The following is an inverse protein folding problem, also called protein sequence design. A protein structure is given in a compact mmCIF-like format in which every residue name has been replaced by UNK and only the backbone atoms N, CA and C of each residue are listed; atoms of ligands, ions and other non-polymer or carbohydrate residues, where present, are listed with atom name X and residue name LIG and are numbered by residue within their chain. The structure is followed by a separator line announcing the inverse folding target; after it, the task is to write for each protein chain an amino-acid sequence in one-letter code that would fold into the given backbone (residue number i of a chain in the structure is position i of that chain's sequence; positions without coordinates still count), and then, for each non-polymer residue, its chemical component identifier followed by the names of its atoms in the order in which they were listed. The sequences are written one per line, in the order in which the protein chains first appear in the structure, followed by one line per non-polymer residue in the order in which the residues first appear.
data_IF_980989969605
#
_entry.id   IF_980989969605
#
_cell.length_a   1.000
_cell.length_b   1.000
_cell.length_c   1.000
_cell.angle_alpha   90.00
_cell.angle_beta   90.00
_cell.angle_gamma   90.00
#
_symmetry.space_group_name_H-M   'P 1'
#
loop_
_entity.id
_entity.type
_entity.pdbx_description
1 polymer ?
#
# COMPACT_ATOMS: atom_id res chain seq x y z
N UNK A 1 3.28 3.36 59.66
CA UNK A 1 4.14 3.80 58.23
C UNK A 1 5.78 3.54 58.14
N UNK A 2 5.83 2.68 57.13
CA UNK A 2 7.42 2.67 56.58
C UNK A 2 7.55 3.53 55.35
N UNK A 3 8.13 4.20 55.53
CA UNK A 3 8.38 5.19 53.62
C UNK A 3 8.64 4.76 52.73
N UNK A 4 7.56 5.07 51.64
CA UNK A 4 7.95 4.80 50.40
C UNK A 4 9.43 6.09 50.03
N UNK A 5 10.18 4.69 49.73
CA UNK A 5 11.39 5.46 49.28
C UNK A 5 10.98 6.12 47.50
N UNK A 6 11.20 7.17 47.18
CA UNK A 6 10.44 7.42 46.03
C UNK A 6 11.39 6.96 45.22
N UNK A 7 10.57 6.36 43.74
CA UNK A 7 11.31 5.98 42.68
C UNK A 7 11.87 6.84 41.93
N UNK A 8 13.70 6.70 42.46
CA UNK A 8 14.58 7.43 41.68
C UNK A 8 14.43 7.55 39.99
N UNK A 9 14.53 8.17 39.89
CA UNK A 9 14.94 9.12 38.33
C UNK A 9 15.65 8.32 38.09
N UNK A 10 16.05 6.80 37.39
CA UNK A 10 16.51 6.20 36.28
C UNK A 10 15.55 5.78 35.18
N UNK A 11 14.62 6.38 34.88
CA UNK A 11 14.10 5.95 33.57
C UNK A 11 14.92 6.67 32.21
N UNK A 12 16.08 6.74 32.27
CA UNK A 12 16.90 6.64 30.78
C UNK A 12 16.34 5.34 30.04
N UNK A 13 15.28 5.75 29.23
CA UNK A 13 15.55 4.66 28.55
C UNK A 13 16.41 4.60 27.05
N UNK A 14 17.64 4.08 27.66
CA UNK A 14 18.35 3.90 26.39
C UNK A 14 18.04 2.35 25.71
N UNK A 15 17.24 3.56 24.85
CA UNK A 15 16.68 2.44 23.68
C UNK A 15 17.58 2.02 22.37
N UNK A 16 18.18 0.80 22.19
CA UNK A 16 19.20 0.60 21.24
C UNK A 16 20.23 -0.16 21.71
N UNK A 17 21.93 -0.01 20.84
CA UNK A 17 22.75 -0.79 21.13
C UNK A 17 23.26 -0.69 22.64
N UNK A 18 22.80 1.19 23.13
CA UNK A 18 23.41 1.48 24.31
C UNK A 18 23.21 0.19 25.47
N UNK A 19 21.88 -0.16 25.37
CA UNK A 19 20.71 -0.93 26.44
C UNK A 19 21.55 -2.32 26.49
N UNK A 20 22.08 -2.86 25.34
CA UNK A 20 23.08 -3.94 25.32
C UNK A 20 24.29 -4.14 25.51
N UNK A 21 24.88 -2.75 25.36
CA UNK A 21 26.14 -2.98 26.01
C UNK A 21 26.16 -2.88 27.57
N UNK A 22 24.99 -2.15 27.63
CA UNK A 22 25.02 -1.85 29.81
C UNK A 22 24.57 -3.24 30.01
N UNK A 23 23.84 -3.84 29.74
CA UNK A 23 23.25 -5.27 30.04
C UNK A 23 24.76 -5.81 30.19
N UNK A 24 25.18 -6.18 28.93
CA UNK A 24 26.70 -7.04 28.88
C UNK A 24 27.60 -6.13 30.27
N UNK A 25 28.02 -5.08 30.63
CA UNK A 25 28.90 -4.98 31.69
C UNK A 25 28.15 -4.73 32.73
N UNK A 26 26.65 -4.80 32.93
CA UNK A 26 26.15 -5.16 34.48
C UNK A 26 25.66 -6.48 34.79
N UNK A 27 25.78 -7.12 33.64
CA UNK A 27 25.42 -8.68 33.55
C UNK A 27 26.30 -9.53 34.26
N UNK A 28 25.49 -10.07 35.06
CA UNK A 28 26.28 -11.68 35.60
C UNK A 28 27.18 -12.65 34.58
N UNK A 29 27.33 -13.63 35.20
CA UNK A 29 27.89 -14.76 34.02
C UNK A 29 26.47 -14.94 33.43
N UNK A 30 26.00 -15.59 33.95
CA UNK A 30 24.40 -16.23 33.19
C UNK A 30 23.94 -15.38 32.76
N UNK A 31 23.78 -13.97 32.90
CA UNK A 31 23.11 -13.13 31.37
C UNK A 31 23.97 -13.03 30.53
N UNK A 32 25.51 -13.07 30.78
CA UNK A 32 26.11 -12.54 29.62
C UNK A 32 26.47 -14.07 28.92
N UNK A 33 26.42 -15.37 29.20
CA UNK A 33 26.59 -16.52 28.73
C UNK A 33 24.95 -16.53 27.62
N UNK A 34 23.95 -15.80 28.13
CA UNK A 34 23.01 -15.43 27.56
C UNK A 34 22.71 -15.04 25.76
N UNK A 35 23.93 -13.85 25.78
CA UNK A 35 24.12 -13.33 24.50
C UNK A 35 24.51 -15.07 23.78
N UNK A 36 25.29 -15.55 23.72
CA UNK A 36 25.57 -16.58 22.66
C UNK A 36 24.94 -17.80 22.76
N UNK A 37 24.28 -18.34 23.80
CA UNK A 37 23.17 -19.34 24.38
C UNK A 37 21.67 -18.52 24.91
N UNK A 38 21.00 -18.66 24.18
CA UNK A 38 20.04 -17.57 24.12
C UNK A 38 18.82 -18.71 25.62
N UNK A 39 18.61 -18.32 26.78
CA UNK A 39 17.83 -18.47 27.96
C UNK A 39 18.53 -19.18 28.71
N UNK A 40 20.01 -18.92 28.39
CA UNK A 40 20.69 -19.81 29.92
C UNK A 40 20.79 -19.13 31.11
N UNK A 41 20.52 -18.39 30.93
CA UNK A 41 20.21 -16.80 32.17
C UNK A 41 18.81 -17.14 32.53
N UNK A 42 17.83 -17.00 31.88
CA UNK A 42 16.37 -17.58 32.20
C UNK A 42 16.61 -19.00 33.29
N UNK A 43 17.09 -19.97 32.67
CA UNK A 43 17.32 -21.26 33.40
C UNK A 43 17.82 -20.94 34.72
N UNK A 44 19.18 -20.73 34.42
CA UNK A 44 19.72 -20.27 35.78
C UNK A 44 18.42 -19.80 36.90
N UNK A 45 17.87 -19.22 36.81
CA UNK A 45 16.93 -18.17 37.78
C UNK A 45 15.58 -18.93 37.64
N UNK A 46 15.63 -20.15 37.77
CA UNK A 46 14.39 -20.94 37.45
C UNK A 46 13.27 -20.61 36.39
N UNK A 47 13.65 -20.23 35.51
CA UNK A 47 12.41 -19.65 34.51
C UNK A 47 12.69 -20.74 33.29
N UNK A 48 12.80 -22.32 33.69
CA UNK A 48 12.70 -23.06 32.50
C UNK A 48 12.16 -23.24 31.43
N UNK A 49 10.71 -23.11 31.24
CA UNK A 49 9.80 -22.98 29.74
C UNK A 49 10.07 -21.97 29.44
N UNK A 50 10.51 -21.11 29.64
CA UNK A 50 10.75 -19.56 28.72
C UNK A 50 12.41 -19.90 28.78
N UNK A 51 13.34 -20.25 29.09
CA UNK A 51 14.50 -20.06 28.30
C UNK A 51 14.45 -21.53 27.62
N UNK A 52 13.97 -22.61 27.76
CA UNK A 52 13.94 -23.07 26.75
C UNK A 52 13.21 -22.76 25.48
N UNK A 53 11.63 -21.91 25.67
CA UNK A 53 11.58 -21.47 24.50
C UNK A 53 12.82 -20.57 23.56
N UNK A 54 13.20 -19.58 24.50
CA UNK A 54 14.57 -18.86 23.78
C UNK A 54 15.22 -19.70 23.14
N UNK A 55 16.22 -21.25 23.62
CA UNK A 55 16.58 -21.80 23.21
C UNK A 55 16.59 -22.64 21.71
N UNK A 56 15.10 -22.98 22.41
CA UNK A 56 14.77 -23.91 21.09
C UNK A 56 14.79 -22.13 19.66
N UNK A 57 14.31 -21.63 20.04
CA UNK A 57 14.15 -20.85 18.66
C UNK A 57 15.25 -20.00 18.36
N UNK A 58 16.86 -20.80 19.29
CA UNK A 58 17.76 -20.05 18.64
C UNK A 58 18.11 -21.30 17.58
N UNK A 59 18.15 -22.82 18.16
CA UNK A 59 18.26 -23.87 17.32
C UNK A 59 17.53 -23.82 16.20
N UNK A 60 16.13 -23.48 16.09
CA UNK A 60 15.19 -23.77 14.72
C UNK A 60 15.84 -22.50 14.08
N UNK A 61 16.08 -21.38 14.42
CA UNK A 61 17.38 -20.49 13.54
C UNK A 61 18.21 -20.86 12.79
N UNK A 62 19.32 -21.71 13.79
CA UNK A 62 20.54 -22.21 13.24
C UNK A 62 20.24 -23.17 12.06
N UNK A 63 19.68 -24.20 12.15
CA UNK A 63 18.79 -25.01 11.82
C UNK A 63 18.15 -24.68 9.82
N UNK A 64 17.81 -23.79 10.56
CA UNK A 64 17.06 -22.54 9.37
C UNK A 64 17.88 -22.01 8.51
N UNK A 65 18.79 -21.79 9.07
CA UNK A 65 19.86 -20.89 8.40
C UNK A 65 21.00 -22.00 7.84
N UNK A 66 20.97 -22.90 8.45
CA UNK A 66 21.94 -23.92 7.69
C UNK A 66 21.41 -25.00 6.42
N UNK A 67 19.95 -25.15 6.94
CA UNK A 67 19.02 -26.25 6.19
C UNK A 67 18.58 -25.33 4.47
N UNK A 68 18.25 -24.34 4.91
CA UNK A 68 17.84 -23.61 3.79
C UNK A 68 18.10 -22.34 3.82
N UNK A 69 18.21 -21.18 4.34
CA UNK A 69 18.50 -19.81 3.88
C UNK A 69 20.00 -19.98 3.00
N UNK A 70 21.15 -20.64 3.60
CA UNK A 70 22.68 -20.17 3.15
C UNK A 70 22.26 -20.64 1.75
N UNK A 71 21.20 -21.86 1.28
CA UNK A 71 21.10 -21.95 -0.36
C UNK A 71 20.94 -20.83 -0.96
N UNK A 72 19.95 -19.81 -0.56
CA UNK A 72 19.60 -18.63 -1.48
C UNK A 72 20.48 -17.72 -1.22
N UNK A 73 20.63 -17.08 0.00
CA UNK A 73 21.55 -16.52 0.78
C UNK A 73 22.64 -16.56 -0.29
N UNK A 74 23.81 -17.60 -0.50
CA UNK A 74 24.81 -17.42 -1.19
C UNK A 74 24.50 -16.95 -2.52
N UNK A 75 23.64 -17.25 -2.92
CA UNK A 75 23.33 -17.10 -4.86
C UNK A 75 22.62 -15.57 -4.53
N UNK A 76 22.71 -14.77 -3.45
CA UNK A 76 21.81 -13.66 -3.95
C UNK A 76 21.85 -12.54 -4.88
N UNK A 77 23.68 -12.84 -4.98
CA UNK A 77 24.65 -11.44 -6.00
C UNK A 77 24.55 -11.79 -7.27
N UNK A 78 24.01 -13.26 -7.65
CA UNK A 78 24.34 -13.97 -8.86
C UNK A 78 23.31 -14.13 -9.97
N UNK A 79 21.86 -14.18 -8.57
CA UNK A 79 20.85 -14.95 -8.88
C UNK A 79 20.74 -16.18 -9.38
N UNK A 80 21.49 -17.12 -9.18
CA UNK A 80 21.47 -18.70 -10.16
C UNK A 80 22.72 -18.40 -11.06
N UNK A 81 23.27 -19.58 -11.61
CA UNK A 81 24.32 -19.92 -12.68
C UNK A 81 23.66 -20.47 -13.88
N UNK A 82 23.47 -22.09 -13.18
CA UNK A 82 22.70 -22.71 -13.78
C UNK A 82 21.24 -22.94 -14.44
N UNK A 83 20.72 -22.27 -15.74
CA UNK A 83 19.12 -22.15 -15.78
C UNK A 83 19.01 -23.83 -16.12
N UNK A 84 17.65 -24.16 -16.00
CA UNK A 84 17.09 -25.24 -16.60
C UNK A 84 17.37 -25.62 -17.44
N UNK A 85 18.12 -27.14 -18.11
CA UNK A 85 18.30 -27.36 -19.29
C UNK A 85 17.92 -29.08 -19.75
N UNK A 86 16.93 -28.90 -21.14
CA UNK A 86 16.62 -30.36 -21.45
C UNK A 86 17.78 -30.66 -21.97
N UNK A 87 17.78 -31.64 -21.15
CA UNK A 87 19.20 -32.93 -22.01
C UNK A 87 18.26 -34.04 -22.60
N UNK A 88 18.64 -34.62 -23.72
CA UNK A 88 18.50 -36.31 -24.21
C UNK A 88 19.09 -37.22 -23.11
N UNK A 89 18.30 -38.16 -22.40
CA UNK A 89 18.27 -39.35 -21.87
C UNK A 89 18.54 -40.41 -22.43
N UNK A 90 19.66 -40.95 -23.25
CA UNK A 90 19.70 -41.96 -23.72
C UNK A 90 18.99 -42.70 -22.99
N UNK A 91 18.72 -43.23 -21.87
CA UNK A 91 18.55 -44.43 -21.17
C UNK A 91 16.56 -44.17 -21.19
N UNK A 92 16.44 -42.86 -21.36
CA UNK A 92 14.91 -43.35 -21.59
C UNK A 92 14.30 -42.43 -22.82
N UNK A 93 14.98 -42.32 -23.37
CA UNK A 93 14.48 -41.93 -24.99
C UNK A 93 13.88 -40.80 -25.09
N UNK A 94 13.71 -40.09 -24.33
CA UNK A 94 13.11 -38.52 -23.77
C UNK A 94 14.11 -37.38 -23.31
N UNK A 95 13.45 -36.17 -23.76
CA UNK A 95 14.16 -35.14 -22.92
C UNK A 95 13.98 -35.17 -21.60
N UNK A 96 14.90 -35.14 -20.79
CA UNK A 96 15.07 -35.05 -19.38
C UNK A 96 15.19 -33.76 -19.11
N UNK A 97 14.35 -32.91 -18.11
CA UNK A 97 14.22 -32.02 -17.71
C UNK A 97 15.54 -31.94 -16.32
N UNK A 98 16.56 -31.33 -16.35
CA UNK A 98 17.30 -31.34 -15.61
C UNK A 98 17.29 -30.40 -14.42
N UNK A 99 16.91 -30.34 -13.07
CA UNK A 99 16.51 -29.05 -12.46
C UNK A 99 17.91 -28.26 -12.33
N UNK A 100 17.27 -26.84 -12.76
CA UNK A 100 18.32 -25.60 -12.54
C UNK A 100 17.94 -24.81 -11.57
N UNK A 101 18.47 -23.86 -11.35
CA UNK A 101 18.07 -22.53 -10.36
C UNK A 101 17.10 -21.64 -11.06
N UNK A 102 16.53 -21.28 -9.99
CA UNK A 102 15.30 -20.28 -10.17
C UNK A 102 15.33 -18.87 -9.65
N UNK A 103 16.12 -18.13 -10.17
CA UNK A 103 16.47 -16.18 -9.76
C UNK A 103 15.35 -15.98 -9.28
N UNK A 104 14.35 -16.30 -9.30
CA UNK A 104 12.48 -15.78 -9.06
C UNK A 104 12.92 -16.32 -7.35
N UNK A 105 12.88 -17.15 -7.08
CA UNK A 105 13.18 -18.15 -6.11
C UNK A 105 14.05 -17.54 -5.20
N UNK A 106 15.82 -17.69 -5.62
CA UNK A 106 16.93 -17.31 -4.75
C UNK A 106 16.49 -15.69 -4.46
N UNK A 107 15.81 -14.91 -5.32
CA UNK A 107 15.72 -13.34 -4.60
C UNK A 107 14.53 -13.10 -3.93
N UNK A 108 13.14 -14.06 -3.85
CA UNK A 108 12.09 -14.30 -3.11
C UNK A 108 12.89 -14.85 -1.92
N UNK A 109 13.34 -16.32 -1.66
CA UNK A 109 13.67 -16.76 -0.61
C UNK A 109 14.79 -16.10 0.43
N UNK A 110 15.74 -14.98 -0.36
CA UNK A 110 16.65 -14.57 0.56
C UNK A 110 16.74 -13.24 0.73
N UNK A 111 14.96 -12.50 0.54
CA UNK A 111 14.39 -11.29 1.10
C UNK A 111 13.83 -12.04 2.13
N UNK A 112 12.97 -13.06 2.15
CA UNK A 112 12.39 -13.76 3.44
C UNK A 112 13.32 -13.79 4.44
N UNK A 113 14.38 -14.70 4.28
CA UNK A 113 15.99 -15.21 5.22
C UNK A 113 16.09 -13.66 5.73
N UNK A 114 16.58 -12.65 5.11
CA UNK A 114 16.66 -11.56 5.63
C UNK A 114 16.17 -11.00 6.68
N UNK A 115 14.70 -11.00 6.21
CA UNK A 115 13.14 -10.66 7.11
C UNK A 115 13.34 -11.36 8.25
N UNK A 116 13.70 -12.47 7.96
CA UNK A 116 13.76 -13.45 9.23
C UNK A 116 14.72 -13.54 10.05
N UNK A 117 16.11 -13.16 9.74
CA UNK A 117 17.61 -12.92 10.70
C UNK A 117 16.77 -11.56 11.02
N UNK A 118 16.40 -10.23 10.72
CA UNK A 118 16.00 -8.81 11.50
C UNK A 118 14.78 -9.45 12.60
N UNK A 119 13.63 -10.43 12.61
CA UNK A 119 12.49 -10.91 13.27
C UNK A 119 14.02 -11.60 14.19
N UNK A 120 14.72 -12.69 13.70
CA UNK A 120 15.53 -13.10 15.17
C UNK A 120 16.54 -12.42 16.29
N UNK A 121 16.88 -11.46 15.09
CA UNK A 121 17.68 -9.65 16.26
C UNK A 121 17.05 -9.47 17.06
N UNK A 122 15.45 -9.18 17.03
CA UNK A 122 14.58 -8.64 17.98
C UNK A 122 14.18 -10.12 18.99
N UNK A 123 13.92 -11.30 18.53
CA UNK A 123 14.08 -11.83 19.42
C UNK A 123 15.20 -12.36 20.38
N UNK A 124 16.56 -12.30 19.83
CA UNK A 124 17.48 -12.42 20.77
C UNK A 124 17.89 -10.63 21.64
N UNK A 125 17.25 -10.24 21.24
CA UNK A 125 17.24 -8.80 21.84
C UNK A 125 16.23 -8.73 23.53
N UNK A 126 14.73 -9.45 22.87
CA UNK A 126 13.85 -10.06 24.13
C UNK A 126 14.71 -10.78 24.80
N UNK A 127 15.14 -11.84 24.49
CA UNK A 127 16.23 -12.62 25.45
C UNK A 127 16.84 -12.05 26.32
N UNK A 128 17.89 -11.04 25.81
CA UNK A 128 19.15 -10.49 26.76
C UNK A 128 18.08 -9.77 27.95
N UNK A 129 16.77 -8.68 27.49
CA UNK A 129 16.41 -8.14 27.90
C UNK A 129 15.53 -9.14 29.49
N UNK A 130 15.12 -9.99 28.45
CA UNK A 130 14.86 -10.83 29.62
C UNK A 130 15.20 -11.64 30.74
N UNK A 131 16.74 -11.94 30.40
CA UNK A 131 17.49 -12.53 31.35
C UNK A 131 18.12 -11.31 32.20
N UNK A 132 18.49 -10.43 31.63
CA UNK A 132 18.78 -8.88 32.64
C UNK A 132 17.75 -9.00 34.00
N UNK A 133 16.14 -8.54 33.07
CA UNK A 133 14.92 -8.43 34.23
C UNK A 133 15.15 -9.84 35.31
N UNK A 134 15.39 -11.13 34.92
CA UNK A 134 15.51 -12.11 35.65
C UNK A 134 16.75 -11.80 37.18
N UNK A 135 17.62 -10.99 36.45
CA UNK A 135 18.89 -10.64 37.06
C UNK A 135 18.66 -9.52 38.25
N UNK A 136 17.32 -8.65 38.23
CA UNK A 136 16.98 -7.78 38.36
C UNK A 136 16.43 -8.33 39.64
N UNK A 137 15.55 -8.80 39.15
CA UNK A 137 14.14 -9.59 40.31
C UNK A 137 15.02 -10.30 41.28
N UNK A 138 16.42 -10.89 41.48
CA UNK A 138 17.24 -11.74 42.16
C UNK A 138 17.57 -11.21 42.96
N UNK A 139 18.38 -9.83 42.31
CA UNK A 139 19.13 -8.94 43.55
C UNK A 139 17.98 -8.21 44.51
N UNK A 140 16.76 -8.25 43.83
CA UNK A 140 15.73 -7.48 44.67
C UNK A 140 15.14 -8.23 45.60
N UNK A 141 15.36 -9.69 45.52
CA UNK A 141 15.22 -10.41 46.60
C UNK A 141 13.80 -11.00 46.14
N UNK A 142 12.97 -10.83 44.67
CA UNK A 142 11.39 -10.93 44.47
C UNK A 142 11.69 -12.23 43.92
N UNK A 143 10.14 -12.73 44.52
CA UNK A 143 10.28 -14.34 43.61
C UNK A 143 10.48 -14.19 41.73
N UNK A 144 10.47 -14.64 41.10
CA UNK A 144 11.04 -14.87 39.60
C UNK A 144 9.08 -15.28 38.87
N UNK A 145 8.91 -14.54 38.24
CA UNK A 145 7.52 -14.63 37.45
C UNK A 145 7.45 -15.97 37.20
N UNK A 146 6.80 -16.98 37.00
CA UNK A 146 6.06 -18.09 36.68
C UNK A 146 5.74 -17.73 35.67
N UNK A 147 5.90 -19.14 34.27
CA UNK A 147 5.43 -19.16 33.04
C UNK A 147 4.35 -18.46 33.22
N UNK A 148 3.20 -19.33 33.76
CA UNK A 148 2.04 -18.78 33.70
C UNK A 148 1.68 -17.04 33.76
N UNK A 149 2.19 -17.25 34.75
CA UNK A 149 1.85 -15.76 35.47
C UNK A 149 2.31 -14.77 34.19
N UNK A 150 3.47 -14.90 33.60
CA UNK A 150 3.96 -14.16 32.39
C UNK A 150 2.83 -14.23 31.21
N UNK A 151 2.23 -15.26 30.51
CA UNK A 151 1.11 -15.34 29.81
C UNK A 151 0.25 -14.65 30.43
N UNK A 152 -0.44 -14.58 31.97
CA UNK A 152 -1.66 -13.97 32.20
C UNK A 152 -1.85 -12.07 32.20
N UNK A 153 -0.36 -12.19 32.27
CA UNK A 153 0.40 -10.54 32.41
C UNK A 153 0.05 -10.59 30.56
N UNK A 154 0.52 -10.76 29.72
CA UNK A 154 0.05 -10.56 28.23
C UNK A 154 -1.34 -10.87 27.56
N UNK A 155 -2.05 -11.80 28.57
CA UNK A 155 -3.27 -11.59 27.80
C UNK A 155 -4.34 -10.71 29.01
N UNK A 156 -3.52 -9.84 29.64
CA UNK A 156 -4.54 -9.63 30.39
C UNK A 156 -3.86 -7.52 30.51
N UNK A 157 -2.96 -7.54 31.43
CA UNK A 157 -2.03 -6.13 31.15
C UNK A 157 -1.25 -5.54 30.05
N UNK A 158 -1.05 -6.26 28.93
CA UNK A 158 -0.32 -6.08 27.69
C UNK A 158 -1.50 -6.87 26.73
N UNK A 159 -2.79 -7.04 26.74
CA UNK A 159 -3.18 -7.68 25.72
C UNK A 159 -3.04 -6.50 24.18
N UNK A 160 -2.87 -6.02 24.24
CA UNK A 160 -2.44 -4.71 23.09
C UNK A 160 -1.40 -5.43 22.55
N UNK A 161 0.08 -6.10 22.97
CA UNK A 161 0.94 -6.35 22.50
C UNK A 161 0.84 -7.99 21.55
N UNK A 162 0.06 -8.64 22.45
CA UNK A 162 -0.51 -10.03 21.92
C UNK A 162 -1.42 -10.10 20.95
N UNK A 163 -2.23 -8.90 20.75
CA UNK A 163 -3.35 -8.87 20.13
C UNK A 163 -2.89 -8.18 18.81
N UNK A 164 -1.99 -7.30 18.49
CA UNK A 164 -1.33 -6.48 17.49
C UNK A 164 0.08 -7.47 17.15
N UNK A 165 0.55 -8.22 17.54
CA UNK A 165 1.72 -9.40 17.33
C UNK A 165 1.13 -10.24 15.55
N UNK A 166 -0.23 -10.28 15.53
CA UNK A 166 -0.53 -11.44 14.87
C UNK A 166 -1.02 -10.39 13.76
N UNK A 167 -1.58 -9.38 13.57
CA UNK A 167 -1.36 -8.48 12.62
C UNK A 167 -0.27 -7.67 12.40
N UNK A 168 0.54 -7.51 12.83
CA UNK A 168 1.93 -6.89 12.45
C UNK A 168 2.78 -8.08 11.80
N UNK A 169 2.79 -9.00 12.31
CA UNK A 169 3.42 -10.41 11.46
C UNK A 169 2.81 -10.81 10.14
N UNK A 170 1.64 -10.38 9.82
CA UNK A 170 0.55 -10.83 8.24
C UNK A 170 0.93 -9.14 7.28
N UNK A 171 1.44 -7.89 8.39
CA UNK A 171 1.78 -6.72 7.69
C UNK A 171 3.22 -6.95 6.96
N UNK A 172 4.43 -7.57 7.71
CA UNK A 172 5.70 -7.95 7.10
C UNK A 172 5.18 -8.54 6.09
N UNK A 173 4.63 -9.93 6.41
CA UNK A 173 4.70 -11.18 5.70
C UNK A 173 4.11 -11.14 4.00
N UNK A 174 3.13 -10.09 4.32
CA UNK A 174 1.76 -9.86 2.60
C UNK A 174 1.90 -8.15 2.56
N UNK A 175 2.71 -6.86 2.49
CA UNK A 175 2.85 -6.20 2.98
C UNK A 175 4.14 -5.72 2.22
N UNK A 176 5.09 -5.69 3.68
CA UNK A 176 6.36 -5.44 3.34
C UNK A 176 7.60 -6.20 2.63
N UNK A 177 7.06 -7.77 2.99
CA UNK A 177 7.91 -8.65 1.94
C UNK A 177 7.48 -8.28 0.70
N UNK A 178 6.65 -8.99 -0.26
CA UNK A 178 6.28 -7.72 -1.67
C UNK A 178 6.70 -6.85 -2.00
N UNK A 179 6.99 -6.06 -1.11
CA UNK A 179 7.37 -4.66 -1.58
C UNK A 179 8.66 -4.56 -1.77
N UNK A 180 9.54 -5.08 -1.21
CA UNK A 180 11.19 -5.40 -1.12
C UNK A 180 11.26 -5.96 -2.10
N UNK A 181 10.60 -7.09 -2.09
CA UNK A 181 11.05 -8.08 -3.80
C UNK A 181 10.30 -7.41 -4.97
N UNK A 182 9.64 -6.33 -4.97
CA UNK A 182 9.29 -5.86 -6.02
C UNK A 182 10.39 -4.72 -6.51
N UNK A 183 10.95 -3.99 -5.09
CA UNK A 183 12.01 -2.93 -4.89
C UNK A 183 13.28 -3.65 -6.10
N UNK A 184 13.44 -4.69 -5.56
CA UNK A 184 14.53 -5.46 -5.86
C UNK A 184 14.19 -5.96 -7.47
N UNK A 185 13.50 -6.75 -7.78
CA UNK A 185 12.97 -6.52 -9.49
C UNK A 185 13.35 -5.65 -10.41
N UNK A 186 12.73 -3.94 -9.97
CA UNK A 186 13.33 -3.47 -10.76
C UNK A 186 14.91 -2.72 -11.18
N UNK A 187 16.04 -3.49 -10.36
CA UNK A 187 17.42 -3.54 -10.07
C UNK A 187 17.44 -4.54 -11.18
N UNK A 188 16.72 -5.52 -11.50
CA UNK A 188 16.99 -6.63 -12.72
C UNK A 188 16.59 -6.94 -14.31
N UNK A 189 16.94 -7.54 -14.90
CA UNK A 189 16.22 -7.95 -16.42
C UNK A 189 15.04 -9.04 -16.75
N UNK A 190 14.45 -8.46 -15.55
CA UNK A 190 13.18 -9.92 -15.10
C UNK A 190 11.98 -9.73 -16.25
N UNK A 191 12.00 -9.86 -17.36
CA UNK A 191 11.10 -9.46 -18.57
C UNK A 191 10.89 -11.04 -19.32
N UNK A 192 10.08 -10.79 -20.03
CA UNK A 192 9.41 -12.14 -21.05
C UNK A 192 10.50 -13.23 -21.83
N UNK A 193 11.61 -12.48 -21.56
CA UNK A 193 12.80 -13.36 -22.31
C UNK A 193 13.72 -13.93 -21.23
N UNK A 194 13.52 -13.63 -20.04
CA UNK A 194 14.06 -13.78 -18.80
C UNK A 194 13.45 -14.62 -17.90
N UNK A 195 12.52 -15.95 -18.20
CA UNK A 195 11.45 -16.50 -17.70
C UNK A 195 12.08 -17.49 -16.73
N UNK A 196 12.51 -17.32 -15.46
CA UNK A 196 13.09 -18.62 -14.73
C UNK A 196 12.03 -20.05 -14.65
N UNK A 197 12.10 -21.23 -14.10
CA UNK A 197 13.73 -21.71 -14.22
C UNK A 197 14.46 -21.76 -15.74
N UNK A 198 13.78 -21.98 -16.52
CA UNK A 198 14.25 -21.80 -18.21
C UNK A 198 15.58 -20.67 -18.81
N UNK A 199 14.94 -19.52 -18.29
CA UNK A 199 15.99 -18.42 -18.20
C UNK A 199 16.10 -17.75 -17.02
N UNK A 200 17.79 -17.53 -16.75
CA UNK A 200 17.80 -16.64 -15.78
C UNK A 200 17.95 -15.45 -15.78
N UNK A 201 16.93 -14.55 -14.59
CA UNK A 201 17.44 -12.65 -14.74
C UNK A 201 18.62 -12.91 -13.85
N UNK A 202 18.93 -11.65 -14.32
CA UNK A 202 20.28 -11.17 -13.77
C UNK A 202 20.26 -9.32 -12.95
N UNK A 203 21.04 -8.96 -12.47
CA UNK A 203 21.39 -7.85 -11.87
C UNK A 203 21.75 -6.65 -13.23
N UNK A 204 21.05 -6.11 -13.12
CA UNK A 204 21.21 -4.53 -14.61
C UNK A 204 21.40 -3.29 -13.45
N UNK A 205 21.47 -3.43 -12.47
CA UNK A 205 21.37 -1.93 -11.43
C UNK A 205 20.47 -1.21 -12.00
N UNK A 206 21.14 0.40 -12.73
CA UNK A 206 19.80 1.59 -12.33
C UNK A 206 19.24 1.03 -13.69
N UNK A 207 19.64 0.59 -15.08
CA UNK A 207 19.51 0.12 -16.42
C UNK A 207 17.92 0.49 -16.52
N UNK A 208 16.88 0.13 -15.67
CA UNK A 208 15.76 0.11 -15.88
C UNK A 208 15.13 1.57 -15.61
N UNK A 209 15.26 2.20 -14.62
CA UNK A 209 15.55 3.30 -14.13
C UNK A 209 15.94 4.78 -15.35
N UNK A 210 16.92 4.33 -16.32
CA UNK A 210 17.48 5.68 -16.97
C UNK A 210 16.53 5.31 -18.39
N UNK A 211 16.26 3.80 -18.33
CA UNK A 211 14.82 3.53 -19.87
C UNK A 211 14.23 4.66 -19.55
N UNK A 212 13.57 4.38 -18.28
CA UNK A 212 12.27 5.39 -18.05
C UNK A 212 12.45 6.91 -18.40
N UNK A 213 13.66 7.60 -18.49
CA UNK A 213 13.74 8.82 -18.64
C UNK A 213 14.46 9.22 -19.68
N UNK A 214 15.83 8.54 -20.13
CA UNK A 214 16.61 8.86 -20.86
C UNK A 214 17.38 7.73 -22.32
N UNK A 215 17.50 6.57 -21.58
CA UNK A 215 18.17 5.33 -22.40
C UNK A 215 17.15 5.02 -23.81
N UNK A 216 15.95 5.02 -23.17
CA UNK A 216 15.23 4.09 -24.18
C UNK A 216 14.09 5.31 -24.45
N UNK A 217 14.54 6.26 -26.01
CA UNK A 217 13.02 6.75 -26.32
C UNK A 217 11.42 6.84 -26.07
N UNK A 218 11.55 5.44 -26.75
CA UNK A 218 10.30 5.10 -26.39
C UNK A 218 9.28 5.17 -25.17
N UNK A 219 10.27 4.21 -24.36
CA UNK A 219 9.63 4.23 -23.15
C UNK A 219 9.56 5.12 -22.33
N UNK A 220 10.41 6.25 -22.48
CA UNK A 220 10.58 7.62 -21.84
C UNK A 220 9.83 8.64 -22.24
N UNK A 221 9.38 8.84 -23.31
CA UNK A 221 8.33 9.33 -24.30
C UNK A 221 7.14 8.83 -23.93
N UNK A 222 6.54 7.45 -24.04
CA UNK A 222 5.64 6.71 -23.11
C UNK A 222 5.48 6.38 -21.62
N UNK A 223 6.35 7.18 -20.41
CA UNK A 223 6.53 7.45 -19.07
C UNK A 223 5.65 9.01 -19.20
N UNK A 224 6.73 9.99 -19.53
CA UNK A 224 6.02 11.45 -19.63
C UNK A 224 4.56 11.54 -19.74
N UNK A 225 4.67 10.95 -21.19
CA UNK A 225 3.00 11.21 -21.52
C UNK A 225 1.61 10.65 -20.07
N UNK A 226 2.27 9.66 -20.18
CA UNK A 226 1.20 8.82 -19.28
C UNK A 226 1.08 9.25 -17.92
N UNK A 227 2.47 9.63 -17.06
CA UNK A 227 2.47 10.48 -15.85
C UNK A 227 1.39 11.97 -16.39
N UNK A 228 1.89 12.94 -17.54
CA UNK A 228 1.41 13.87 -17.87
C UNK A 228 -0.58 13.93 -17.83
N UNK A 229 -0.70 12.38 -18.68
CA UNK A 229 -2.36 12.34 -18.06
C UNK A 229 -2.99 11.43 -16.59
N UNK A 230 -2.11 10.97 -15.94
CA UNK A 230 -2.56 10.42 -14.96
C UNK A 230 -2.52 11.27 -13.82
N UNK A 231 -1.34 12.88 -13.67
CA UNK A 231 -2.05 13.46 -12.98
C UNK A 231 -3.12 14.68 -13.65
N UNK A 232 -3.11 14.65 -14.61
CA UNK A 232 -4.70 15.91 -15.51
C UNK A 232 -6.00 14.59 -14.78
N UNK A 233 -5.59 13.61 -14.89
CA UNK A 233 -6.84 12.80 -14.84
C UNK A 233 -7.18 12.54 -13.30
N UNK A 234 -6.13 12.54 -12.06
CA UNK A 234 -6.13 12.55 -10.93
C UNK A 234 -6.96 13.77 -10.39
N UNK A 235 -6.45 14.80 -11.08
CA UNK A 235 -7.16 16.54 -10.43
C UNK A 235 -8.44 16.36 -11.05
N UNK A 236 -8.70 16.13 -12.04
CA UNK A 236 -10.07 16.39 -12.76
C UNK A 236 -11.49 15.10 -12.45
N UNK A 237 -10.85 14.05 -12.28
CA UNK A 237 -11.17 13.35 -11.40
C UNK A 237 -11.88 13.10 -9.73
N UNK A 238 -10.67 14.09 -9.14
CA UNK A 238 -11.23 14.41 -7.93
C UNK A 238 -12.05 15.56 -7.46
N UNK A 239 -11.36 16.89 -8.58
CA UNK A 239 -12.49 17.81 -8.78
C UNK A 239 -13.69 17.84 -8.77
N UNK A 240 -13.74 16.82 -9.89
CA UNK A 240 -15.53 16.88 -10.26
C UNK A 240 -16.41 16.01 -9.24
N UNK A 241 -15.69 15.08 -9.39
CA UNK A 241 -16.33 13.69 -8.14
C UNK A 241 -16.74 14.93 -6.47
N UNK A 242 -15.76 15.89 -6.09
CA UNK A 242 -15.94 16.23 -4.63
C UNK A 242 -16.62 17.63 -5.21
N UNK A 243 -16.67 18.11 -6.46
CA UNK A 243 -17.67 19.38 -6.93
C UNK A 243 -19.18 19.29 -7.02
N UNK A 244 -19.21 18.22 -7.67
CA UNK A 244 -20.46 17.50 -8.19
C UNK A 244 -20.92 16.56 -7.00
N UNK A 245 -20.26 15.89 -6.21
CA UNK A 245 -20.96 15.34 -5.27
C UNK A 245 -21.45 16.05 -3.55
N UNK A 246 -20.67 17.38 -3.80
CA UNK A 246 -20.99 18.42 -2.45
C UNK A 246 -22.29 19.34 -3.29
N UNK A 247 -22.31 19.39 -4.35
CA UNK A 247 -23.46 20.34 -5.22
C UNK A 247 -24.62 19.49 -5.11
N UNK A 248 -24.77 17.85 -5.06
CA UNK A 248 -25.44 17.20 -4.90
C UNK A 248 -25.94 17.15 -3.38
N UNK A 249 -24.92 16.88 -2.74
CA UNK A 249 -25.58 16.78 -1.15
C UNK A 249 -26.37 18.03 -1.21
N UNK A 250 -25.97 19.53 -1.43
CA UNK A 250 -26.08 20.70 -0.68
C UNK A 250 -28.12 20.50 -1.33
N UNK A 251 -28.05 20.16 -2.53
CA UNK A 251 -29.60 20.17 -3.59
C UNK A 251 -30.13 19.29 -2.53
N UNK A 252 -30.13 17.86 -2.01
CA UNK A 252 -30.67 16.80 -1.30
C UNK A 252 -31.12 17.40 0.01
N UNK A 253 -30.27 18.15 0.44
CA UNK A 253 -30.09 18.63 2.19
C UNK A 253 -30.90 19.71 1.85
N UNK A 254 -30.96 20.44 1.40
CA UNK A 254 -31.89 22.00 1.11
C UNK A 254 -33.38 21.63 1.75
N UNK A 255 -33.40 22.86 2.77
CA UNK A 255 -34.80 22.86 2.90
C UNK A 255 -36.08 23.16 1.89
N UNK A 256 -37.06 22.35 1.96
CA UNK A 256 -38.13 22.24 1.16
C UNK A 256 -38.36 20.74 0.09
N UNK A 257 -36.71 20.53 -0.13
CA UNK A 257 -36.98 18.75 -0.96
C UNK A 257 -37.78 18.21 -0.03
N UNK A 258 -38.66 17.33 -0.72
CA UNK A 258 -39.45 16.47 -0.67
C UNK A 258 -38.86 14.85 -0.71
N UNK A 259 -38.80 14.31 -0.23
CA UNK A 259 -38.60 12.80 -0.58
C UNK A 259 -36.73 12.67 -0.55
N UNK A 260 -36.36 13.25 0.50
CA UNK A 260 -34.80 12.91 1.11
C UNK A 260 -34.17 11.97 0.25
N UNK A 261 -34.73 11.01 1.27
CA UNK A 261 -34.78 9.30 1.35
C UNK A 261 -34.48 9.19 -0.13
N UNK A 262 -35.33 8.70 -1.19
CA UNK A 262 -35.48 8.62 -2.36
C UNK A 262 -34.36 9.30 -3.05
N UNK A 263 -34.28 10.08 -3.20
CA UNK A 263 -32.70 10.70 -3.38
C UNK A 263 -31.48 10.38 -3.86
N UNK A 264 -31.60 10.18 -2.11
CA UNK A 264 -30.29 9.71 -1.93
C UNK A 264 -30.21 8.25 -1.86
N UNK A 265 -31.02 7.25 -2.34
CA UNK A 265 -30.98 6.19 -2.29
C UNK A 265 -30.59 6.00 -4.02
N UNK A 266 -31.59 6.73 -4.31
CA UNK A 266 -31.39 6.78 -6.42
C UNK A 266 -29.31 6.77 -6.55
N UNK A 267 -29.18 7.84 -5.76
CA UNK A 267 -27.56 8.41 -6.57
C UNK A 267 -26.87 6.88 -5.47
N UNK A 268 -27.31 6.78 -4.64
CA UNK A 268 -26.33 5.70 -4.31
C UNK A 268 -26.74 4.16 -4.42
N UNK A 269 -27.36 3.86 -5.05
CA UNK A 269 -27.47 2.49 -5.68
C UNK A 269 -26.44 2.46 -7.22
N UNK A 270 -25.93 3.16 -7.72
CA UNK A 270 -24.71 3.41 -8.63
C UNK A 270 -23.78 2.42 -8.03
N UNK A 271 -23.54 3.07 -6.77
CA UNK A 271 -22.33 2.06 -5.91
C UNK A 271 -22.72 1.06 -5.10
N UNK A 272 -24.50 0.87 -4.92
CA UNK A 272 -24.27 -0.79 -4.29
C UNK A 272 -23.92 -1.61 -5.26
N UNK A 273 -24.71 -1.06 -6.42
CA UNK A 273 -23.91 -2.65 -7.36
C UNK A 273 -22.50 -2.39 -7.67
N UNK A 274 -21.67 -4.03 -7.95
CA UNK A 274 -20.31 -3.95 -7.77
C UNK A 274 -19.74 -2.98 -8.92
N UNK A 275 -18.56 -2.10 -8.57
CA UNK A 275 -18.20 -1.20 -9.76
C UNK A 275 -17.62 -2.22 -10.99
N UNK A 276 -17.21 -3.53 -10.68
CA UNK A 276 -17.30 -3.77 -11.86
C UNK A 276 -17.90 -4.35 -13.27
N UNK A 277 -19.00 -4.62 -12.52
CA UNK A 277 -20.45 -4.74 -13.42
C UNK A 277 -20.78 -3.81 -13.93
N UNK A 278 -20.64 -2.75 -13.35
CA UNK A 278 -21.36 -1.37 -13.93
C UNK A 278 -20.53 -1.02 -15.08
N UNK A 279 -19.38 -0.93 -14.49
CA UNK A 279 -18.14 -0.42 -15.70
C UNK A 279 -17.70 -1.26 -17.14
N UNK A 280 -18.22 -2.73 -16.88
CA UNK A 280 -18.19 -3.37 -18.46
C UNK A 280 -19.33 -3.47 -18.53
N UNK A 281 -20.63 -3.29 -18.04
CA UNK A 281 -21.95 -3.27 -18.30
C UNK A 281 -21.63 -1.65 -19.63
N UNK A 282 -21.17 -0.63 -18.72
CA UNK A 282 -20.96 0.86 -19.32
C UNK A 282 -19.64 0.81 -20.60
N UNK A 283 -18.91 -0.42 -20.53
CA UNK A 283 -17.73 -0.18 -21.55
C UNK A 283 -18.99 -0.86 -22.72
N UNK A 284 -20.02 -2.07 -22.94
CA UNK A 284 -20.42 -2.46 -23.81
C UNK A 284 -21.70 -1.44 -24.53
N UNK A 285 -21.96 -0.74 -23.42
CA UNK A 285 -23.09 -0.18 -23.66
C UNK A 285 -22.58 1.35 -24.48
N UNK A 286 -21.41 2.02 -24.14
CA UNK A 286 -20.58 2.91 -24.87
C UNK A 286 -19.74 2.43 -26.26
N UNK A 287 -19.42 1.13 -26.30
CA UNK A 287 -18.72 0.46 -27.67
C UNK A 287 -19.75 1.25 -29.36
N UNK A 288 -18.94 0.90 -30.23
CA UNK A 288 -19.02 1.80 -31.18
C UNK A 288 -20.21 1.21 -31.88
N UNK A 289 -20.53 -0.20 -31.49
CA UNK A 289 -21.50 -0.65 -31.99
C UNK A 289 -22.52 -1.10 -31.09
N UNK A 290 -22.54 -0.25 -29.76
CA UNK A 290 -22.92 -0.58 -28.46
C UNK A 290 -24.61 0.33 -28.84
N UNK A 291 -25.42 -0.30 -28.00
CA UNK A 291 -27.16 0.05 -27.87
C UNK A 291 -26.94 1.75 -28.01
N UNK A 292 -26.25 2.27 -27.30
CA UNK A 292 -25.92 4.54 -26.80
C UNK A 292 -26.19 4.62 -28.23
N UNK A 293 -25.05 4.27 -29.36
CA UNK A 293 -24.82 4.69 -30.60
C UNK A 293 -26.56 4.40 -31.46
N UNK A 294 -26.79 3.47 -31.23
CA UNK A 294 -27.36 2.48 -31.56
C UNK A 294 -29.53 3.42 -31.16
N UNK A 295 -29.39 3.57 -30.30
CA UNK A 295 -30.58 4.62 -29.74
C UNK A 295 -30.43 6.02 -30.48
N UNK A 296 -29.33 6.15 -29.91
CA UNK A 296 -28.72 7.70 -30.61
C UNK A 296 -29.22 8.06 -32.22
N UNK A 297 -28.98 7.15 -32.80
CA UNK A 297 -29.54 7.06 -34.40
C UNK A 297 -30.83 6.92 -34.52
N UNK A 298 -31.33 6.18 -33.51
CA UNK A 298 -32.79 5.75 -33.66
C UNK A 298 -33.65 6.93 -33.52
N UNK A 299 -33.21 7.61 -32.68
CA UNK A 299 -33.97 9.13 -32.48
C UNK A 299 -33.29 10.28 -33.08
N UNK A 300 -32.21 10.09 -34.23
CA UNK A 300 -32.19 10.86 -34.81
C UNK A 300 -31.11 12.22 -34.28
N UNK A 301 -30.97 11.49 -33.72
CA UNK A 301 -29.66 12.97 -32.79
C UNK A 301 -28.13 12.67 -33.16
N UNK A 302 -28.04 11.44 -33.93
CA UNK A 302 -26.74 11.34 -35.12
C UNK A 302 -26.90 10.56 -36.00
N UNK A 303 -25.94 10.73 -36.81
CA UNK A 303 -25.97 10.07 -38.19
C UNK A 303 -25.10 9.33 -38.70
N UNK A 304 -23.83 8.97 -37.64
CA UNK A 304 -22.73 7.96 -37.79
C UNK A 304 -22.54 7.94 -36.29
N UNK A 305 -22.09 6.60 -36.25
CA UNK A 305 -21.42 6.28 -34.22
C UNK A 305 -20.49 7.17 -34.29
N UNK A 306 -20.88 7.16 -32.51
CA UNK A 306 -19.51 8.54 -31.65
C UNK A 306 -18.75 7.43 -31.19
N UNK A 307 -17.57 7.64 -31.25
CA UNK A 307 -16.26 6.49 -31.24
C UNK A 307 -16.09 6.86 -29.97
N UNK A 308 -17.04 6.50 -28.77
CA UNK A 308 -16.76 6.84 -27.51
C UNK A 308 -15.51 6.34 -26.72
N UNK A 309 -14.80 5.02 -27.13
CA UNK A 309 -14.17 4.67 -26.39
C UNK A 309 -12.63 4.37 -27.52
N UNK A 310 -13.22 4.54 -28.80
CA UNK A 310 -11.92 3.67 -29.84
C UNK A 310 -11.23 5.13 -30.76
N UNK A 311 -11.74 6.28 -30.78
CA UNK A 311 -10.79 7.59 -30.72
C UNK A 311 -10.06 8.48 -29.40
N UNK A 312 -9.45 9.12 -29.55
CA UNK A 312 -8.36 9.18 -28.59
C UNK A 312 -8.94 10.17 -27.46
N UNK A 313 -9.72 11.38 -27.75
CA UNK A 313 -10.15 12.80 -27.19
C UNK A 313 -11.17 12.42 -26.60
N UNK A 314 -12.24 11.37 -27.28
CA UNK A 314 -13.21 11.04 -26.88
C UNK A 314 -13.17 10.05 -26.02
N UNK A 315 -12.50 8.89 -25.78
CA UNK A 315 -12.37 7.83 -24.82
C UNK A 315 -11.94 8.58 -23.52
N UNK A 316 -10.87 9.49 -24.03
CA UNK A 316 -10.41 10.41 -22.52
C UNK A 316 -11.75 11.16 -21.52
N UNK A 317 -12.68 11.77 -23.01
CA UNK A 317 -13.77 12.41 -22.09
C UNK A 317 -14.29 11.58 -21.32
N UNK A 318 -15.23 10.27 -22.08
CA UNK A 318 -15.72 9.45 -21.18
C UNK A 318 -15.51 8.97 -20.24
N UNK A 319 -14.36 8.64 -19.94
CA UNK A 319 -13.77 7.81 -19.07
C UNK A 319 -13.56 8.86 -17.91
N UNK A 320 -13.54 10.08 -17.69
CA UNK A 320 -13.92 11.00 -16.95
C UNK A 320 -15.60 11.03 -16.83
N UNK A 321 -16.65 11.33 -17.85
CA UNK A 321 -17.82 10.98 -17.77
C UNK A 321 -18.36 10.04 -16.89
N UNK A 322 -17.51 9.11 -16.88
CA UNK A 322 -18.66 7.82 -16.63
C UNK A 322 -17.07 7.47 -15.23
N UNK A 323 -16.21 8.27 -14.64
CA UNK A 323 -16.07 8.30 -13.16
C UNK A 323 -16.78 8.99 -12.53
N UNK A 324 -16.80 10.60 -13.02
CA UNK A 324 -18.27 11.00 -12.40
C UNK A 324 -19.40 10.37 -12.22
N UNK A 325 -19.21 9.71 -12.66
CA UNK A 325 -21.38 8.79 -12.24
C UNK A 325 -21.03 7.72 -11.17
N UNK A 326 -20.20 7.51 -11.30
CA UNK A 326 -19.15 5.78 -10.08
C UNK A 326 -18.83 7.18 -8.66
N UNK A 327 -18.52 7.93 -9.25
CA UNK A 327 -17.22 8.63 -8.13
C UNK A 327 -18.40 9.89 -6.89
N UNK A 328 -19.17 10.50 -7.45
CA UNK A 328 -19.77 11.59 -6.71
C UNK A 328 -20.99 10.96 -5.41
N UNK A 329 -21.52 9.52 -5.56
CA UNK A 329 -22.34 9.03 -4.82
C UNK A 329 -20.92 8.99 -3.48
N UNK A 330 -20.11 8.60 -3.69
CA UNK A 330 -19.18 8.66 -2.10
C UNK A 330 -19.08 10.09 -1.71
N UNK A 331 -18.40 11.03 -2.28
CA UNK A 331 -18.22 12.31 -2.12
C UNK A 331 -19.62 12.84 -1.24
N UNK A 332 -20.92 12.55 -2.61
CA UNK A 332 -21.76 13.19 -2.12
C UNK A 332 -22.55 12.92 -0.18
N UNK A 333 -22.33 11.19 -0.07
CA UNK A 333 -22.68 10.51 1.52
C UNK A 333 -21.52 11.43 2.20
N UNK A 334 -20.52 11.50 2.00
CA UNK A 334 -19.37 12.13 3.04
C UNK A 334 -19.66 13.46 3.23
N UNK A 335 -19.91 14.72 2.06
CA UNK A 335 -20.25 15.61 2.37
C UNK A 335 -21.64 16.19 3.08
N UNK A 336 -22.45 15.19 2.85
CA UNK A 336 -23.90 15.46 3.65
C UNK A 336 -23.51 15.16 5.37
N UNK A 337 -23.05 14.48 5.48
CA UNK A 337 -22.51 14.48 6.62
C UNK A 337 -21.96 15.31 7.61
N UNK A 338 -20.81 16.23 6.77
CA UNK A 338 -20.09 17.18 6.74
C UNK A 338 -20.66 18.18 7.05
N UNK A 339 -21.80 18.82 6.23
CA UNK A 339 -23.01 19.73 6.12
C UNK A 339 -23.65 20.14 7.06
N UNK A 340 -23.94 18.90 7.53
CA UNK A 340 -25.11 18.98 8.53
C UNK A 340 -24.02 19.48 10.15
N UNK A 341 -22.94 19.66 10.32
CA UNK A 341 -22.15 20.19 11.25
C UNK A 341 -21.42 21.52 11.44
N UNK A 342 -22.52 22.07 10.09
CA UNK A 342 -21.62 23.73 9.93
C UNK A 342 -22.97 24.43 10.92
N UNK A 343 -22.52 25.36 11.85
CA UNK A 343 -23.40 25.81 12.93
C UNK A 343 -23.99 26.83 12.18
N UNK A 344 -25.35 26.89 12.21
CA UNK A 344 -26.72 27.33 11.81
C UNK A 344 -26.53 29.05 11.90
N UNK A 345 -26.12 29.15 13.16
CA UNK A 345 -25.67 30.89 13.39
C UNK A 345 -25.21 31.23 12.26
N UNK A 346 -24.35 30.85 11.67
CA UNK A 346 -23.17 31.62 10.48
C UNK A 346 -23.99 31.67 9.37
N UNK A 347 -25.08 30.74 8.83
CA UNK A 347 -25.78 30.98 8.14
C UNK A 347 -26.83 32.28 8.35
N UNK A 348 -27.43 32.38 9.61
CA UNK A 348 -28.37 33.72 9.82
C UNK A 348 -27.87 35.06 9.96
N UNK A 349 -26.42 34.82 10.86
CA UNK A 349 -25.83 35.97 10.71
C UNK A 349 -25.54 36.72 9.43
N UNK A 350 -25.13 35.74 8.49
CA UNK A 350 -24.64 36.39 7.02
C UNK A 350 -25.86 36.68 6.08
N UNK A 351 -27.13 36.02 6.57
CA UNK A 351 -28.38 36.10 5.75
C UNK A 351 -28.99 37.51 6.16
N UNK A 352 -28.78 38.23 7.64
CA UNK A 352 -29.05 39.64 8.10
C UNK A 352 -27.92 40.29 8.12
N UNK A 353 -26.69 39.86 7.00
CA UNK A 353 -25.76 40.69 6.81
C UNK A 353 -26.29 41.25 5.21
N UNK A 354 -27.10 39.99 4.82
CA UNK A 354 -27.39 40.30 2.92
C UNK A 354 -26.92 39.53 1.91
N UNK A 355 -26.21 38.79 2.75
CA UNK A 355 -25.25 37.96 1.90
C UNK A 355 -26.18 37.02 1.17
N UNK A 356 -25.99 37.08 -0.37
CA UNK A 356 -26.58 35.76 -0.99
C UNK A 356 -26.57 34.83 -0.74
N UNK A 357 -26.90 33.82 -1.50
CA UNK A 357 -26.55 32.43 -1.31
C UNK A 357 -25.65 31.54 -2.40
N UNK A 358 -25.10 32.79 -2.97
CA UNK A 358 -23.41 32.35 -3.71
C UNK A 358 -22.75 32.72 -2.86
N UNK A 359 -22.65 34.27 -2.10
CA UNK A 359 -21.87 34.86 -1.40
C UNK A 359 -21.54 33.58 0.26
N UNK A 360 -22.69 33.32 0.72
CA UNK A 360 -22.75 32.25 1.75
C UNK A 360 -21.98 31.04 1.57
N UNK A 361 -22.11 30.82 0.40
CA UNK A 361 -21.25 29.43 -0.27
C UNK A 361 -20.20 29.44 -0.62
N UNK A 362 -19.56 30.27 -1.18
CA UNK A 362 -18.28 30.25 -1.32
C UNK A 362 -17.21 31.32 -0.18
N UNK A 363 -18.16 31.91 0.82
CA UNK A 363 -17.09 32.49 2.60
C UNK A 363 -18.15 31.61 3.31
N UNK A 364 -18.47 30.83 3.41
CA UNK A 364 -18.50 30.16 4.62
C UNK A 364 -18.65 28.29 4.29
N UNK A 365 -19.89 28.02 3.01
CA UNK A 365 -19.66 26.65 2.83
C UNK A 365 -18.33 26.40 2.41
N UNK A 366 -18.07 26.67 1.33
CA UNK A 366 -16.88 25.92 0.62
C UNK A 366 -15.68 25.96 1.59
N UNK A 367 -14.94 26.98 2.16
CA UNK A 367 -14.18 27.18 3.31
C UNK A 367 -13.87 26.57 3.66
N UNK A 368 -15.10 26.41 5.28
CA UNK A 368 -15.63 25.30 5.98
C UNK A 368 -15.28 23.54 5.38
N UNK A 369 -15.53 23.07 4.25
CA UNK A 369 -15.67 22.17 3.70
C UNK A 369 -14.65 21.42 3.42
N UNK A 370 -13.69 22.26 2.61
CA UNK A 370 -12.51 22.46 2.10
C UNK A 370 -11.11 21.93 3.43
N UNK A 371 -11.65 23.00 4.20
CA UNK A 371 -11.31 22.72 5.43
C UNK A 371 -10.63 21.21 6.24
N UNK A 372 -12.02 20.91 6.62
CA UNK A 372 -12.69 19.50 7.04
C UNK A 372 -12.31 18.40 6.25
N UNK A 373 -12.77 18.22 4.71
CA UNK A 373 -12.45 17.40 3.97
C UNK A 373 -11.08 17.50 3.13
N UNK A 374 -9.72 18.25 3.74
CA UNK A 374 -8.08 18.11 3.28
C UNK A 374 -7.85 17.06 3.17
N UNK A 375 -8.04 16.07 3.98
CA UNK A 375 -7.24 14.72 4.31
C UNK A 375 -8.16 13.94 3.61
N UNK A 376 -9.85 13.75 3.23
CA UNK A 376 -10.45 12.92 2.46
C UNK A 376 -9.30 13.29 0.72
N UNK A 377 -9.53 14.45 0.44
CA UNK A 377 -9.50 15.08 -0.68
C UNK A 377 -8.17 14.62 -1.02
N UNK A 378 -6.89 14.88 -0.31
CA UNK A 378 -5.79 14.39 -0.52
C UNK A 378 -5.75 12.52 -0.78
N UNK A 379 -6.45 11.81 0.12
CA UNK A 379 -7.03 10.53 0.10
C UNK A 379 -7.12 10.03 -1.41
N UNK A 380 -8.36 10.83 -2.18
CA UNK A 380 -8.76 10.69 -2.92
C UNK A 380 -8.34 10.69 -4.25
N UNK A 381 -7.33 11.49 -4.31
CA UNK A 381 -6.60 12.05 -5.27
C UNK A 381 -5.64 10.87 -5.27
N UNK A 382 -4.53 10.55 -4.18
CA UNK A 382 -3.80 9.44 -4.30
C UNK A 382 -4.60 8.20 -5.08
N UNK A 383 -5.76 8.29 -4.55
CA UNK A 383 -7.35 7.22 -5.01
C UNK A 383 -7.07 7.18 -6.81
N UNK A 384 -7.11 8.53 -6.83
CA UNK A 384 -7.65 8.73 -8.40
C UNK A 384 -5.93 8.22 -9.28
N UNK A 385 -5.06 8.42 -8.60
CA UNK A 385 -3.80 8.36 -9.29
C UNK A 385 -4.01 6.77 -9.62
N UNK A 386 -4.09 5.93 -8.27
CA UNK A 386 -4.23 4.05 -8.60
C UNK A 386 -5.54 3.94 -9.19
N UNK A 387 -6.43 4.58 -9.82
CA UNK A 387 -7.46 4.49 -10.06
C UNK A 387 -7.55 3.01 -11.19
N UNK A 388 -7.04 1.82 -11.04
CA UNK A 388 -7.12 1.02 -12.05
C UNK A 388 -8.62 0.79 -12.67
N UNK A 389 -9.80 0.33 -11.61
CA UNK A 389 -10.95 -0.18 -12.35
C UNK A 389 -11.57 0.58 -12.96
N UNK A 390 -12.08 2.22 -13.60
CA UNK A 390 -12.38 2.69 -14.28
C UNK A 390 -11.93 2.47 -15.62
N UNK A 391 -10.59 2.46 -15.87
CA UNK A 391 -9.52 2.68 -16.79
C UNK A 391 -9.57 1.91 -17.44
N UNK A 392 -9.09 0.93 -16.60
CA UNK A 392 -8.96 -1.28 -17.20
C UNK A 392 -10.43 -1.76 -17.68
N UNK A 393 -11.42 -1.00 -16.64
CA UNK A 393 -12.63 -2.14 -17.01
C UNK A 393 -13.46 -1.25 -18.47
N UNK A 394 -12.66 0.05 -18.42
CA UNK A 394 -14.26 1.02 -19.71
C UNK A 394 -13.03 0.53 -20.85
N UNK A 395 -12.29 0.90 -20.76
CA UNK A 395 -11.10 1.31 -22.09
C UNK A 395 -10.17 -0.54 -22.61
N UNK A 396 -9.73 -0.49 -21.22
CA UNK A 396 -8.45 -1.58 -21.20
C UNK A 396 -7.07 -0.83 -21.26
N UNK A 397 -7.57 1.21 -21.48
CA UNK A 397 -5.98 1.60 -21.43
C UNK A 397 -6.12 2.41 -22.47
N UNK A 398 -7.24 1.50 -23.76
CA UNK A 398 -6.84 1.95 -25.24
C UNK A 398 -7.40 3.31 -25.28
N UNK A 399 -7.79 4.07 -26.71
CA UNK A 399 -6.99 3.46 -27.83
C UNK A 399 -5.55 2.70 -27.70
N UNK A 400 -4.87 1.56 -28.79
CA UNK A 400 -3.85 1.58 -28.81
C UNK A 400 -3.25 2.31 -29.59
N UNK A 401 -1.57 2.52 -29.56
CA UNK A 401 -1.07 3.24 -30.45
C UNK A 401 0.39 2.77 -30.50
N UNK A 402 0.94 2.90 -31.77
CA UNK A 402 2.25 2.63 -32.06
C UNK A 402 3.54 3.49 -31.25
N UNK A 403 3.45 4.92 -31.09
CA UNK A 403 4.03 5.63 -30.37
C UNK A 403 4.05 5.28 -29.21
N UNK A 404 3.45 4.64 -28.47
CA UNK A 404 4.04 4.27 -27.36
C UNK A 404 4.32 2.56 -26.62
N UNK A 405 4.79 2.55 -25.80
CA UNK A 405 5.30 1.35 -25.39
C UNK A 405 4.78 0.22 -24.66
N UNK A 406 3.89 -0.49 -25.11
CA UNK A 406 2.86 -1.36 -24.46
C UNK A 406 1.93 -0.61 -23.77
N UNK A 407 1.34 0.30 -24.22
CA UNK A 407 0.65 0.98 -23.44
C UNK A 407 -0.38 1.98 -24.82
N UNK A 408 -2.08 2.33 -24.26
CA UNK A 408 -2.70 3.22 -25.11
C UNK A 408 -2.89 4.71 -24.15
N UNK A 409 -3.76 5.22 -24.81
CA UNK A 409 -3.64 6.67 -24.50
C UNK A 409 -4.76 7.19 -23.85
N UNK A 410 -5.61 6.56 -23.01
CA UNK A 410 -6.35 6.67 -21.93
C UNK A 410 -5.46 6.10 -20.01
N UNK A 411 -4.18 4.96 -20.51
CA UNK A 411 -3.75 4.20 -19.88
C UNK A 411 -3.13 5.52 -18.48
N UNK A 412 -3.09 5.02 -17.10
CA UNK A 412 -2.78 5.44 -16.02
C UNK A 412 -0.78 5.05 -15.89
N UNK A 413 -0.33 5.37 -14.89
CA UNK A 413 1.01 4.46 -14.54
C UNK A 413 0.66 3.14 -13.92
N UNK A 414 -0.87 3.59 -13.45
CA UNK A 414 -1.02 1.82 -12.79
C UNK A 414 -1.73 1.13 -13.47
N UNK A 415 -2.05 1.17 -14.84
CA UNK A 415 -2.71 0.22 -15.88
C UNK A 415 -2.10 -0.02 -16.63
N UNK A 416 -1.07 0.73 -17.06
CA UNK A 416 0.24 -0.09 -17.83
C UNK A 416 1.17 -0.34 -17.30
N UNK A 417 1.89 -0.47 -15.96
CA UNK A 417 2.23 -1.28 -14.94
C UNK A 417 1.73 -2.82 -14.81
N UNK A 418 0.05 -2.68 -14.71
CA UNK A 418 -0.50 -3.87 -14.79
C UNK A 418 -0.25 -4.73 -16.34
N UNK A 419 -0.74 -4.00 -17.30
CA UNK A 419 -0.03 -4.52 -18.28
C UNK A 419 1.56 -5.66 -18.81
N UNK A 420 2.28 -4.27 -18.42
CA UNK A 420 3.36 -4.80 -18.27
C UNK A 420 3.81 -6.27 -17.63
N UNK A 421 3.23 -6.45 -16.62
CA UNK A 421 3.24 -7.68 -15.46
C UNK A 421 2.57 -8.43 -16.29
N UNK A 422 1.22 -8.32 -16.59
CA UNK A 422 0.18 -9.52 -17.18
C UNK A 422 0.17 -10.06 -18.35
N UNK A 423 0.21 -8.89 -19.37
CA UNK A 423 0.33 -8.89 -20.87
C UNK A 423 1.51 -9.39 -21.58
N UNK A 424 2.86 -8.82 -20.72
CA UNK A 424 3.80 -8.59 -21.15
C UNK A 424 4.98 -8.91 -20.94
N UNK A 425 4.83 -9.54 -19.42
CA UNK A 425 5.23 -10.72 -18.46
C UNK A 425 6.83 -9.05 -18.56
N UNK A 426 6.65 -8.15 -18.12
CA UNK A 426 7.74 -7.37 -18.02
C UNK A 426 7.91 -6.58 -16.71
N UNK A 427 8.36 -8.03 -16.05
CA UNK A 427 8.69 -7.46 -14.32
C UNK A 427 9.12 -6.34 -13.73
N UNK A 428 10.42 -6.46 -14.66
CA UNK A 428 11.58 -5.34 -14.51
C UNK A 428 11.15 -3.52 -14.26
N UNK A 429 10.51 -3.56 -15.68
CA UNK A 429 9.88 -2.05 -15.96
C UNK A 429 8.68 -2.23 -15.27
N UNK A 430 8.01 -2.68 -14.89
CA UNK A 430 6.33 -2.40 -13.97
C UNK A 430 6.84 -2.03 -12.93
N UNK A 431 8.37 -2.96 -12.25
CA UNK A 431 8.28 -2.65 -11.12
C UNK A 431 8.96 -1.22 -10.83
N UNK A 432 9.82 -0.50 -11.74
CA UNK A 432 10.46 0.76 -11.99
C UNK A 432 9.20 1.62 -11.66
N UNK A 433 8.47 1.54 -12.81
CA UNK A 433 7.05 2.69 -12.81
C UNK A 433 6.47 2.04 -11.54
N UNK A 434 6.10 1.27 -10.22
CA UNK A 434 5.35 1.16 -9.54
C UNK A 434 6.58 1.44 -8.51
N UNK A 435 7.95 1.91 -8.23
CA UNK A 435 8.55 2.58 -7.67
C UNK A 435 8.28 4.03 -7.58
N UNK A 436 8.30 4.56 -9.09
CA UNK A 436 8.24 6.13 -9.72
C UNK A 436 6.61 6.34 -8.78
N UNK A 437 5.72 5.78 -9.26
CA UNK A 437 4.14 6.04 -8.49
C UNK A 437 4.55 6.12 -6.92
N UNK A 438 5.18 4.98 -6.24
CA UNK A 438 5.13 5.29 -5.13
C UNK A 438 5.41 6.59 -4.60
N UNK A 439 6.64 7.02 -5.17
CA UNK A 439 7.74 8.58 -4.38
C UNK A 439 6.46 9.36 -5.40
N UNK A 440 5.87 9.46 -6.04
CA UNK A 440 5.11 10.56 -6.61
C UNK A 440 3.89 10.55 -6.03
N UNK A 441 3.56 9.59 -5.10
CA UNK A 441 2.36 8.96 -4.06
C UNK A 441 3.04 10.27 -2.55
N UNK A 442 4.00 9.74 -2.35
CA UNK A 442 4.57 10.36 -1.24
C UNK A 442 5.04 11.29 -0.98
N UNK A 443 5.57 11.66 -1.71
CA UNK A 443 5.56 13.29 -2.18
C UNK A 443 4.61 14.39 -2.08
N UNK A 444 3.89 13.70 -2.95
CA UNK A 444 2.83 14.71 -3.18
C UNK A 444 1.66 14.81 -2.41
N UNK A 445 1.29 13.47 -1.14
CA UNK A 445 0.77 13.57 -0.05
C UNK A 445 1.52 14.31 0.88
N UNK A 446 3.04 14.14 1.62
CA UNK A 446 3.84 14.75 1.99
C UNK A 446 3.55 16.05 2.12
N UNK A 447 3.65 16.74 1.13
CA UNK A 447 3.66 17.91 0.69
C UNK A 447 2.15 18.32 0.69
N UNK A 448 1.06 18.41 0.37
CA UNK A 448 -0.19 18.83 0.42
C UNK A 448 -0.76 18.60 2.04
N UNK A 449 -0.02 17.53 2.88
CA UNK A 449 -0.43 17.21 3.81
C UNK A 449 0.19 18.06 5.50
N UNK A 450 1.45 18.77 4.78
CA UNK A 450 2.53 19.59 5.81
C UNK A 450 1.84 21.04 5.70
N UNK A 451 1.30 21.42 4.00
CA UNK A 451 0.99 22.74 3.33
C UNK A 451 -0.67 22.81 3.91
N UNK A 452 -1.47 21.77 4.53
CA UNK A 452 -3.04 21.60 4.77
C UNK A 452 -2.73 22.86 5.99
N UNK A 453 -3.77 23.37 5.86
CA UNK A 453 -4.01 24.14 7.03
C UNK A 453 -4.75 23.61 7.65
N UNK A 454 -5.56 22.48 7.83
CA UNK A 454 -6.66 21.85 8.87
C UNK A 454 -5.15 20.96 9.69
N UNK A 455 -4.28 20.35 9.05
CA UNK A 455 -2.89 19.87 9.75
C UNK A 455 -2.53 20.64 11.13
N UNK A 456 -2.55 21.75 10.23
CA UNK A 456 -1.47 22.90 10.98
C UNK A 456 -2.68 23.78 12.15
N UNK A 457 -3.79 23.50 11.86
CA UNK A 457 -4.62 24.75 13.08
C UNK A 457 -5.54 23.20 13.40
N UNK A 458 -5.53 21.94 13.45
CA UNK A 458 -6.29 21.24 14.14
C UNK A 458 -7.19 21.40 15.58
N UNK A 459 -5.67 21.60 16.54
CA UNK A 459 -5.81 22.40 18.28
C UNK A 459 -7.17 23.54 17.43
N UNK A 460 -7.78 24.12 16.87
CA UNK A 460 -8.25 25.34 16.80
C UNK A 460 -9.57 25.14 16.42
N UNK A 461 -10.01 24.02 16.79
CA UNK A 461 -11.23 23.21 15.74
C UNK A 461 -11.80 22.33 16.34
N UNK A 462 -10.69 21.37 17.33
CA UNK A 462 -11.35 20.35 18.75
C UNK A 462 -11.83 21.07 19.77
#
# INVERSE_FOLDING_TARGET
MPKFIPAGRDRQSFAGIREIVNIFKQGDFATRSSFLIMGFGCIKRKQYIKGLLYFLMQVAFIAYMLGFANQYLSKISTLGTEAMRREWSEARQIYVRTPGDNSMLILLFSVMSILLIIAFVFIWRANIRSCYKAQQYEKLGKLQPTFKAEIKTLLNERFHITMLTVPSLMIVAFTILPIIFMILIAFTNFDANHQPPGKLFTWVGFKNFTDVFWSDPLISNTFGKILGWTLIWAVFATFTNYFFGMILAIMINKKGVRLKKMWRTIFVITIAVPQFVSLMLMSQILHDQGPLNMLLQKWGFIESNIPFLTDITYARITVIIVNIWVGIPYTMLITSGILMNIPADLYESASIDGASPARMFFSITLPYMLFVTTPYLITSFVGNINNFNVIYLLTKGGPLVTDYYQAGKTDLLVTWLYKLTVDKQNYSLASTIGIFVFVICASLSLVVYNMSGSVKREEEFQ
#
